data_IF_473877441602
#
_entry.id   IF_473877441602
#
_cell.length_a   1.000
_cell.length_b   1.000
_cell.length_c   1.000
_cell.angle_alpha   90.00
_cell.angle_beta   90.00
_cell.angle_gamma   90.00
#
_symmetry.space_group_name_H-M   'P 1'
#
loop_
_entity.id
_entity.type
_entity.pdbx_description
1 polymer ?
#
# COMPACT_ATOMS: atom_id res chain seq x y z
N UNK A 1 6.61 31.76 -56.66
CA UNK A 1 6.21 30.34 -56.78
C UNK A 1 7.21 29.62 -55.23
N UNK A 2 6.31 29.71 -54.24
CA UNK A 2 6.83 29.68 -53.14
C UNK A 2 6.21 28.42 -52.47
N UNK A 3 6.19 27.10 -52.19
CA UNK A 3 5.28 25.96 -51.42
C UNK A 3 5.46 26.20 -50.04
N UNK A 4 4.24 25.99 -50.11
CA UNK A 4 4.65 26.08 -47.58
C UNK A 4 4.57 24.31 -47.54
N UNK A 5 5.21 23.65 -46.81
CA UNK A 5 4.38 22.30 -46.32
C UNK A 5 4.79 22.52 -44.87
N UNK A 6 3.63 21.77 -44.29
CA UNK A 6 3.32 22.34 -43.03
C UNK A 6 4.01 20.97 -42.38
N UNK A 7 4.80 21.74 -41.15
CA UNK A 7 5.50 20.75 -39.78
C UNK A 7 4.22 19.95 -38.97
N UNK A 8 4.04 18.88 -38.62
CA UNK A 8 3.87 17.88 -38.21
C UNK A 8 4.46 17.23 -36.98
N UNK A 9 4.39 17.92 -35.86
CA UNK A 9 5.13 17.34 -35.08
C UNK A 9 4.06 15.94 -33.96
N UNK A 10 4.97 14.65 -33.96
CA UNK A 10 3.88 13.65 -33.01
C UNK A 10 5.11 12.80 -32.64
N UNK A 11 6.13 13.15 -31.50
CA UNK A 11 6.70 12.06 -30.63
C UNK A 11 6.10 11.99 -29.24
N UNK A 12 5.24 11.00 -29.98
CA UNK A 12 4.40 9.96 -28.60
C UNK A 12 5.75 9.07 -28.23
N UNK A 13 6.10 9.65 -26.95
CA UNK A 13 6.69 8.65 -25.95
C UNK A 13 6.05 7.76 -25.38
N UNK A 14 6.00 6.82 -26.26
CA UNK A 14 4.90 5.49 -25.24
C UNK A 14 6.38 4.88 -24.47
N UNK A 15 5.91 5.28 -23.04
CA UNK A 15 6.47 4.64 -21.83
C UNK A 15 6.00 2.67 -22.06
N UNK A 16 6.27 2.47 -22.53
CA UNK A 16 6.71 -0.04 -22.27
C UNK A 16 7.56 0.42 -21.15
N UNK A 17 7.21 -0.36 -20.29
CA UNK A 17 7.58 -1.00 -18.81
C UNK A 17 8.26 -1.62 -18.79
N UNK A 18 10.15 -1.42 -19.31
CA UNK A 18 10.55 -2.42 -19.65
C UNK A 18 11.73 -2.68 -17.89
N UNK A 19 12.02 -3.71 -17.66
CA UNK A 19 12.67 -3.96 -16.47
C UNK A 19 14.12 -4.51 -17.11
N UNK A 20 15.05 -4.18 -17.41
CA UNK A 20 16.20 -4.43 -18.03
C UNK A 20 17.50 -4.51 -16.84
N UNK A 21 17.44 -5.12 -15.79
CA UNK A 21 19.21 -5.90 -15.45
C UNK A 21 19.77 -5.59 -14.55
N UNK A 22 19.68 -6.90 -13.12
CA UNK A 22 20.87 -7.09 -13.01
C UNK A 22 21.11 -6.17 -11.17
N UNK A 23 21.06 -7.61 -10.37
CA UNK A 23 21.81 -7.50 -8.93
C UNK A 23 23.24 -6.92 -9.18
N UNK A 24 23.52 -6.08 -8.09
CA UNK A 24 25.26 -6.01 -7.39
C UNK A 24 25.20 -4.89 -6.91
N UNK A 25 24.88 -5.26 -5.11
CA UNK A 25 25.92 -4.16 -4.10
C UNK A 25 26.25 -5.42 -2.81
N UNK A 26 27.78 -4.72 -2.44
CA UNK A 26 28.21 -6.05 -1.56
C UNK A 26 27.48 -5.69 -0.21
N UNK A 27 27.50 -6.39 0.31
CA UNK A 27 27.33 -6.43 2.37
C UNK A 27 28.21 -5.22 2.84
N UNK A 28 28.08 -5.07 4.26
CA UNK A 28 28.89 -4.38 5.01
C UNK A 28 28.58 -5.37 6.04
N UNK A 29 29.69 -5.79 6.73
CA UNK A 29 29.75 -6.47 8.31
C UNK A 29 29.99 -4.97 9.43
N UNK A 30 29.08 -5.14 10.21
CA UNK A 30 29.58 -4.19 11.63
C UNK A 30 29.30 -5.65 12.74
N UNK A 31 30.32 -5.86 13.42
CA UNK A 31 30.60 -6.54 14.69
C UNK A 31 30.14 -5.23 15.79
N UNK A 32 29.81 -5.71 17.02
CA UNK A 32 29.99 -4.91 18.44
C UNK A 32 29.25 -6.13 19.39
N UNK A 33 29.55 -6.99 19.78
CA UNK A 33 30.31 -7.34 21.22
C UNK A 33 28.98 -7.06 22.34
N UNK A 34 29.32 -8.19 23.10
CA UNK A 34 28.73 -9.36 23.92
C UNK A 34 28.89 -8.29 25.45
N UNK A 35 28.21 -8.20 26.11
CA UNK A 35 28.35 -8.75 27.81
C UNK A 35 26.88 -9.12 28.22
N UNK A 36 27.39 -10.06 28.87
CA UNK A 36 26.77 -10.45 29.93
C UNK A 36 26.74 -9.73 31.05
N UNK A 37 25.35 -9.85 32.17
CA UNK A 37 25.52 -9.94 33.43
C UNK A 37 24.11 -10.94 33.86
N UNK A 38 24.00 -11.71 35.01
CA UNK A 38 23.14 -11.69 35.85
C UNK A 38 23.02 -11.09 37.17
N UNK A 39 21.71 -11.23 37.27
CA UNK A 39 21.17 -11.83 39.02
C UNK A 39 20.16 -10.70 39.34
N UNK A 40 19.22 -11.83 39.91
CA UNK A 40 18.55 -11.68 41.32
C UNK A 40 17.17 -11.14 41.42
N UNK A 41 16.23 -12.19 41.34
CA UNK A 41 15.31 -12.43 42.36
C UNK A 41 14.12 -11.27 42.81
N UNK A 42 12.95 -11.82 42.51
CA UNK A 42 11.78 -11.98 43.52
C UNK A 42 11.12 -10.71 43.88
N UNK A 43 9.75 -10.12 43.75
CA UNK A 43 8.73 -10.08 44.73
C UNK A 43 7.45 -9.41 43.93
N UNK A 44 6.61 -10.24 44.30
CA UNK A 44 5.23 -9.33 43.86
C UNK A 44 4.59 -8.90 45.05
N UNK A 45 3.69 -7.82 44.84
CA UNK A 45 2.29 -7.63 44.91
C UNK A 45 1.50 -7.16 44.43
N UNK A 46 0.51 -7.85 43.17
CA UNK A 46 -0.92 -7.73 43.51
C UNK A 46 -1.68 -6.38 44.20
N UNK A 47 -2.42 -6.38 43.21
CA UNK A 47 -4.01 -5.98 43.06
C UNK A 47 -3.94 -4.37 42.84
N UNK A 48 -4.67 -4.34 41.46
CA UNK A 48 -5.75 -3.68 41.27
C UNK A 48 -6.22 -3.34 39.92
N UNK A 49 -7.25 -3.65 40.25
CA UNK A 49 -8.05 -3.83 38.37
C UNK A 49 -9.03 -2.77 38.46
N UNK A 50 -8.86 -2.07 37.77
CA UNK A 50 -9.71 -0.36 37.61
C UNK A 50 -10.36 -0.81 36.07
N UNK A 51 -11.79 -1.54 36.22
CA UNK A 51 -12.48 -1.43 35.04
C UNK A 51 -13.32 -0.03 34.84
N UNK A 52 -12.52 0.57 33.48
CA UNK A 52 -12.32 1.58 33.32
C UNK A 52 -13.60 1.39 32.35
N UNK A 53 -14.77 1.72 32.89
CA UNK A 53 -16.43 1.90 32.30
C UNK A 53 -16.34 3.09 31.03
N UNK A 54 -17.12 2.23 29.91
CA UNK A 54 -17.65 2.23 28.80
C UNK A 54 -18.22 3.84 28.92
N UNK A 55 -17.90 5.17 28.31
CA UNK A 55 -18.49 6.24 28.28
C UNK A 55 -19.49 6.24 26.45
N UNK A 56 -20.61 5.99 26.57
CA UNK A 56 -21.14 6.25 25.16
C UNK A 56 -21.04 7.83 24.76
N UNK A 57 -20.36 8.02 23.59
CA UNK A 57 -20.10 8.87 22.67
C UNK A 57 -21.43 8.89 21.87
N UNK A 58 -22.09 9.76 21.09
CA UNK A 58 -23.27 9.86 20.94
C UNK A 58 -23.34 9.51 19.38
N UNK A 59 -24.00 8.51 18.78
CA UNK A 59 -24.58 8.20 17.57
C UNK A 59 -24.86 9.03 16.54
N UNK A 60 -23.99 9.83 16.24
CA UNK A 60 -24.21 10.95 14.96
C UNK A 60 -24.54 10.27 13.55
N UNK A 61 -26.17 10.44 13.36
CA UNK A 61 -26.70 10.40 12.55
C UNK A 61 -26.45 11.16 11.31
N UNK A 62 -25.18 10.55 10.72
CA UNK A 62 -25.24 11.40 9.48
C UNK A 62 -25.42 10.59 7.91
N UNK A 63 -26.17 10.43 7.14
CA UNK A 63 -26.76 9.42 6.07
C UNK A 63 -25.88 10.33 4.93
N UNK A 64 -24.85 10.17 4.90
CA UNK A 64 -24.25 10.92 3.73
C UNK A 64 -24.72 9.43 2.56
N UNK A 65 -25.34 10.54 1.75
CA UNK A 65 -25.92 10.10 0.50
C UNK A 65 -24.32 10.03 -0.38
N UNK A 66 -24.47 8.16 -1.21
CA UNK A 66 -23.41 8.64 -1.88
C UNK A 66 -23.69 8.86 -3.39
N UNK A 67 -22.98 10.52 -3.68
CA UNK A 67 -23.18 10.99 -4.64
C UNK A 67 -21.71 10.76 -5.08
N UNK A 68 -21.86 10.28 -6.53
CA UNK A 68 -19.90 10.92 -7.32
C UNK A 68 -19.64 11.73 -7.22
N UNK A 69 -18.35 11.83 -7.78
CA UNK A 69 -17.48 12.64 -7.70
C UNK A 69 -18.18 14.53 -7.73
N UNK A 70 -18.27 15.06 -7.24
CA UNK A 70 -18.64 16.64 -7.61
C UNK A 70 -17.45 17.19 -8.97
N UNK A 71 -18.01 17.55 -9.95
CA UNK A 71 -17.64 18.75 -11.40
C UNK A 71 -16.15 19.12 -11.02
N UNK A 72 -15.32 19.61 -9.97
CA UNK A 72 -14.41 20.29 -9.44
C UNK A 72 -13.12 18.75 -9.40
N UNK A 73 -14.02 17.33 -8.75
CA UNK A 73 -13.43 16.25 -8.41
C UNK A 73 -13.24 15.68 -10.39
N UNK A 74 -14.14 15.59 -10.97
CA UNK A 74 -14.09 14.83 -11.91
C UNK A 74 -13.39 15.65 -13.14
N UNK A 75 -12.89 16.94 -13.11
CA UNK A 75 -12.06 17.74 -13.74
C UNK A 75 -10.29 17.45 -13.27
N UNK A 76 -10.62 17.37 -11.98
CA UNK A 76 -9.48 16.93 -11.84
C UNK A 76 -8.48 15.41 -11.82
N UNK A 77 -9.63 14.38 -11.75
CA UNK A 77 -9.45 13.09 -12.29
C UNK A 77 -9.01 13.18 -13.79
N UNK A 78 -9.64 13.73 -14.41
CA UNK A 78 -9.24 13.96 -16.17
C UNK A 78 -7.57 14.65 -16.39
N UNK A 79 -7.85 16.00 -15.50
CA UNK A 79 -6.44 16.46 -15.88
C UNK A 79 -5.33 15.81 -15.33
N UNK A 80 -5.27 15.33 -14.26
CA UNK A 80 -4.42 13.90 -13.71
C UNK A 80 -3.96 13.20 -14.48
N UNK A 81 -5.30 13.02 -15.23
CA UNK A 81 -5.06 11.38 -15.95
C UNK A 81 -5.51 10.05 -15.43
N UNK A 82 -6.44 10.21 -14.23
CA UNK A 82 -6.47 9.20 -13.32
C UNK A 82 -8.00 8.56 -12.85
N UNK A 83 -8.59 7.25 -12.45
CA UNK A 83 -9.84 7.17 -12.18
C UNK A 83 -10.17 7.55 -11.48
N UNK A 84 -9.44 7.45 -10.02
CA UNK A 84 -9.54 7.55 -8.59
C UNK A 84 -9.70 9.12 -8.72
N UNK A 85 -10.61 9.81 -7.65
CA UNK A 85 -9.93 11.18 -7.53
C UNK A 85 -8.89 10.48 -5.93
N UNK A 86 -8.27 9.54 -5.48
CA UNK A 86 -7.60 9.55 -4.66
C UNK A 86 -6.37 9.85 -4.98
N UNK A 87 -5.98 9.02 -6.37
CA UNK A 87 -4.65 8.81 -7.23
C UNK A 87 -4.00 10.58 -7.16
N UNK A 88 -5.09 11.34 -7.37
CA UNK A 88 -4.52 12.66 -7.65
C UNK A 88 -3.45 13.26 -7.40
N UNK A 89 -3.14 12.52 -5.88
CA UNK A 89 -1.73 13.31 -5.22
C UNK A 89 -0.70 12.46 -5.59
N UNK A 90 -1.13 11.03 -5.54
CA UNK A 90 0.20 10.44 -6.02
C UNK A 90 0.65 10.40 -7.13
N UNK A 91 -0.53 10.62 -8.43
CA UNK A 91 -0.23 11.32 -9.65
C UNK A 91 0.49 12.31 -9.92
N UNK A 92 0.25 13.43 -9.44
CA UNK A 92 1.05 15.10 -8.67
C UNK A 92 2.21 14.43 -8.45
N UNK A 93 2.72 13.88 -7.78
CA UNK A 93 3.73 13.24 -7.09
C UNK A 93 4.83 12.77 -8.10
N UNK A 94 4.09 11.82 -8.78
CA UNK A 94 4.62 11.48 -9.94
C UNK A 94 5.06 12.66 -11.20
N UNK A 95 4.37 13.13 -11.36
CA UNK A 95 4.58 14.48 -12.21
C UNK A 95 5.37 15.47 -11.60
N UNK A 96 5.76 15.24 -10.51
CA UNK A 96 6.30 16.65 -9.60
C UNK A 96 5.86 18.05 -9.59
N UNK A 97 4.34 17.58 -9.21
CA UNK A 97 3.74 18.80 -9.14
C UNK A 97 2.99 18.83 -7.86
N UNK A 98 3.21 19.86 -7.10
CA UNK A 98 2.99 20.59 -5.09
C UNK A 98 1.63 20.91 -5.70
N UNK A 99 0.72 19.88 -5.22
CA UNK A 99 -0.92 20.31 -4.52
C UNK A 99 -0.37 20.54 -3.34
N UNK A 100 -1.28 21.39 -2.82
CA UNK A 100 -2.13 21.43 -1.60
C UNK A 100 -2.38 20.37 -0.32
N UNK A 101 -2.00 20.17 0.16
CA UNK A 101 -2.57 18.88 1.15
C UNK A 101 -4.00 19.71 1.88
N UNK A 102 -5.00 18.78 1.95
CA UNK A 102 -6.30 18.94 2.84
C UNK A 102 -6.05 18.61 4.26
N UNK A 103 -6.81 19.28 4.98
CA UNK A 103 -6.12 19.10 6.85
C UNK A 103 -6.55 17.36 7.18
N UNK A 104 -7.61 16.57 6.23
CA UNK A 104 -7.08 15.08 6.91
C UNK A 104 -5.64 14.40 6.00
N UNK A 105 -5.27 14.90 5.15
CA UNK A 105 -3.80 14.36 4.76
C UNK A 105 -2.52 15.02 5.97
N UNK A 106 -2.58 16.15 5.78
CA UNK A 106 -1.47 16.49 7.17
C UNK A 106 -1.71 16.18 8.47
N UNK A 107 -3.38 15.77 9.13
CA UNK A 107 -3.30 14.74 10.14
C UNK A 107 -2.72 13.46 10.20
N UNK A 108 -2.94 13.03 9.08
CA UNK A 108 -2.38 11.50 8.59
C UNK A 108 -0.49 11.83 8.64
N UNK A 109 -0.25 12.38 8.20
CA UNK A 109 1.19 13.00 8.56
C UNK A 109 1.43 12.97 9.34
N UNK A 110 1.34 13.66 10.25
CA UNK A 110 1.73 13.69 11.85
C UNK A 110 1.09 12.77 12.92
N UNK A 111 0.51 11.60 12.11
CA UNK A 111 0.01 10.68 13.24
C UNK A 111 1.47 9.69 12.63
N UNK A 112 1.89 9.84 11.60
CA UNK A 112 3.46 9.07 10.90
C UNK A 112 4.21 9.30 12.20
N UNK A 113 4.35 10.63 12.02
CA UNK A 113 5.62 11.23 13.08
C UNK A 113 5.29 10.95 14.61
N UNK A 114 4.07 11.18 14.91
CA UNK A 114 4.03 10.70 15.93
C UNK A 114 4.36 9.62 16.53
N UNK A 115 3.99 8.49 15.49
CA UNK A 115 4.31 6.97 15.81
C UNK A 115 6.11 6.47 15.50
N UNK A 116 6.34 7.53 15.23
CA UNK A 116 8.33 7.10 15.05
C UNK A 116 8.60 6.25 13.98
N UNK A 117 7.64 5.60 13.11
CA UNK A 117 7.63 4.58 12.04
C UNK A 117 7.02 5.39 10.57
N UNK A 118 7.69 5.05 9.48
CA UNK A 118 7.14 5.11 8.06
C UNK A 118 6.93 4.00 7.47
N UNK A 119 5.49 3.26 8.08
CA UNK A 119 4.80 2.19 6.90
C UNK A 119 4.41 2.46 5.79
N UNK A 120 4.69 1.94 4.88
CA UNK A 120 4.02 1.81 3.79
C UNK A 120 3.14 1.02 3.30
N UNK A 121 1.84 1.46 3.58
CA UNK A 121 0.61 0.54 3.59
C UNK A 121 0.16 -0.24 2.35
N UNK A 122 0.74 -1.10 1.54
CA UNK A 122 0.37 -2.07 0.63
C UNK A 122 -0.82 -2.70 0.03
N UNK A 123 -1.59 -2.40 -0.54
CA UNK A 123 -3.14 -2.59 -0.51
C UNK A 123 -2.96 -4.74 -0.57
N UNK A 124 -4.09 -5.26 0.34
CA UNK A 124 -4.09 -6.65 0.18
C UNK A 124 -2.83 -7.13 1.25
N UNK A 125 -1.64 -6.67 1.67
CA UNK A 125 -0.80 -7.89 1.94
C UNK A 125 -0.71 -7.38 3.81
N UNK A 126 -1.87 -7.20 4.45
CA UNK A 126 -2.72 -7.12 5.73
C UNK A 126 -2.25 -6.08 6.75
N UNK A 127 -1.80 -5.18 5.97
CA UNK A 127 -1.47 -3.71 6.60
C UNK A 127 -2.49 -2.93 7.73
N UNK A 128 -3.68 -3.36 7.02
CA UNK A 128 -4.56 -2.46 8.50
C UNK A 128 -4.31 -2.84 9.46
N UNK A 129 -4.42 -3.85 10.30
CA UNK A 129 -4.15 -3.68 11.69
C UNK A 129 -2.92 -3.31 12.02
N UNK A 130 -1.90 -3.43 11.08
CA UNK A 130 -0.50 -2.64 11.88
C UNK A 130 -0.63 -0.92 11.37
N UNK A 131 -1.51 -0.40 10.67
CA UNK A 131 -2.11 1.07 10.64
C UNK A 131 -2.69 1.41 11.75
N UNK A 132 -3.76 0.27 12.49
CA UNK A 132 -4.58 0.45 14.10
C UNK A 132 -3.60 0.49 14.60
N UNK A 133 -2.76 -0.37 14.77
CA UNK A 133 -1.31 -0.20 15.89
C UNK A 133 -0.30 0.75 16.22
N UNK A 134 -0.16 1.03 14.59
CA UNK A 134 1.03 2.11 14.95
C UNK A 134 0.27 3.76 14.77
N UNK A 135 -0.82 3.97 13.92
CA UNK A 135 -1.20 5.18 14.20
C UNK A 135 -2.89 5.09 14.40
N UNK A 136 -3.84 4.53 15.01
CA UNK A 136 -4.66 4.62 15.72
C UNK A 136 -6.01 4.75 14.76
N UNK A 137 -5.58 4.18 13.28
CA UNK A 137 -6.86 3.93 12.68
C UNK A 137 -6.37 3.52 11.00
N UNK A 138 -7.25 3.64 10.00
CA UNK A 138 -7.29 3.31 8.88
C UNK A 138 -6.15 4.23 8.20
N UNK A 139 -4.93 3.96 7.21
CA UNK A 139 -4.14 5.13 6.75
C UNK A 139 -4.75 4.81 5.12
N UNK A 140 -4.42 5.61 4.12
CA UNK A 140 -4.58 5.85 2.68
C UNK A 140 -3.43 4.56 2.31
N UNK A 141 -3.35 4.73 1.02
CA UNK A 141 -2.30 3.50 0.08
C UNK A 141 -1.43 4.39 -0.68
N UNK A 142 -0.76 5.42 -0.13
CA UNK A 142 0.20 5.82 -0.17
C UNK A 142 1.29 5.18 -1.23
N UNK A 143 2.26 5.68 -1.76
CA UNK A 143 3.75 5.33 -2.09
C UNK A 143 4.55 6.17 -1.36
N UNK A 144 5.55 5.44 -1.97
CA UNK A 144 6.86 6.20 -1.06
C UNK A 144 6.97 7.34 -1.52
N UNK A 145 7.11 7.51 -2.74
CA UNK A 145 6.91 8.58 -4.08
C UNK A 145 5.90 9.72 -3.14
N UNK A 146 5.08 9.31 -3.20
CA UNK A 146 4.09 10.76 -2.65
C UNK A 146 4.77 11.09 -1.73
N UNK A 147 5.26 10.44 -0.17
CA UNK A 147 5.92 10.94 1.22
C UNK A 147 6.85 11.64 0.89
N UNK A 148 7.58 10.78 -0.22
CA UNK A 148 8.96 11.56 -0.44
C UNK A 148 8.66 12.97 -1.26
N UNK A 149 7.47 13.18 -1.37
CA UNK A 149 7.22 14.74 -2.65
C UNK A 149 6.74 15.33 -1.24
N UNK A 150 6.03 15.19 -0.95
CA UNK A 150 4.74 15.33 0.26
C UNK A 150 5.44 16.22 1.88
N UNK A 151 6.34 15.40 2.20
CA UNK A 151 6.79 14.97 3.51
C UNK A 151 8.23 14.32 3.92
N UNK A 152 9.20 15.09 3.13
CA UNK A 152 10.60 14.08 2.42
C UNK A 152 11.22 14.10 3.99
N UNK A 153 11.07 14.66 5.02
CA UNK A 153 11.38 14.39 6.31
C UNK A 153 11.31 13.18 6.98
N UNK A 154 9.94 12.59 6.51
CA UNK A 154 9.34 11.51 7.43
C UNK A 154 10.60 10.40 6.48
N UNK A 155 10.74 10.63 5.50
CA UNK A 155 11.57 9.38 4.69
C UNK A 155 12.92 9.10 5.03
N UNK A 156 13.14 10.70 5.26
CA UNK A 156 14.72 10.65 5.80
C UNK A 156 14.66 10.35 7.25
N UNK A 157 14.47 10.55 8.07
CA UNK A 157 14.59 10.29 9.76
C UNK A 157 13.63 9.17 10.69
N UNK A 158 12.54 8.84 9.72
CA UNK A 158 11.86 7.81 10.43
C UNK A 158 12.23 6.12 9.79
N UNK A 159 12.46 4.99 10.83
CA UNK A 159 12.65 3.92 10.36
C UNK A 159 11.77 3.77 9.20
N UNK A 160 11.77 3.26 8.30
CA UNK A 160 10.33 2.74 7.12
C UNK A 160 10.48 1.28 6.85
N UNK A 161 9.16 0.70 6.83
CA UNK A 161 9.46 -0.68 6.58
C UNK A 161 7.85 -1.49 5.59
N UNK A 162 7.30 -1.86 4.75
CA UNK A 162 6.55 -2.73 4.05
C UNK A 162 6.36 -3.87 4.62
N UNK A 163 5.36 -4.51 4.15
CA UNK A 163 5.25 -5.80 3.39
C UNK A 163 5.05 -6.42 2.48
N UNK A 164 5.51 -7.54 1.96
CA UNK A 164 5.26 -7.82 0.50
C UNK A 164 4.45 -9.54 1.18
N UNK A 165 3.82 -9.75 -0.25
CA UNK A 165 3.53 -10.70 -0.23
C UNK A 165 3.38 -11.54 -1.48
N UNK A 166 3.16 -12.66 -1.56
CA UNK A 166 3.20 -13.58 -2.46
C UNK A 166 2.30 -12.75 -3.76
N UNK A 167 2.41 -12.50 -5.27
CA UNK A 167 1.84 -12.15 -6.29
C UNK A 167 0.39 -12.99 -6.43
N UNK A 168 0.74 -13.91 -6.33
CA UNK A 168 -0.87 -14.82 -6.60
C UNK A 168 -1.45 -14.76 -5.11
N UNK A 169 -1.10 -14.64 -4.05
CA UNK A 169 -1.99 -15.09 -2.77
C UNK A 169 -2.04 -13.92 -2.32
N UNK A 170 -1.40 -12.56 -3.41
CA UNK A 170 -1.86 -11.32 -2.89
C UNK A 170 -3.21 -10.72 -3.82
N UNK A 171 -3.13 -11.48 -5.64
CA UNK A 171 -3.88 -11.11 -6.34
C UNK A 171 -5.34 -11.99 -5.87
N UNK A 172 -5.27 -13.21 -5.53
CA UNK A 172 -6.27 -13.78 -5.06
C UNK A 172 -7.00 -13.42 -3.81
N UNK A 173 -6.55 -12.68 -3.32
CA UNK A 173 -7.22 -11.83 -2.12
C UNK A 173 -7.72 -10.57 -2.38
N UNK A 174 -7.39 -9.71 -3.82
CA UNK A 174 -7.91 -9.06 -4.02
C UNK A 174 -9.11 -9.27 -4.97
N UNK A 175 -9.18 -10.10 -5.82
CA UNK A 175 -10.03 -10.60 -6.65
C UNK A 175 -11.76 -11.06 -5.58
N UNK A 176 -11.25 -11.55 -4.30
CA UNK A 176 -11.80 -11.93 -3.08
C UNK A 176 -12.62 -10.98 -2.93
N UNK A 177 -12.15 -10.16 -2.59
CA UNK A 177 -12.04 -8.68 -1.78
C UNK A 177 -13.31 -8.19 -2.35
N UNK A 178 -12.87 -7.91 -4.04
CA UNK A 178 -14.10 -7.53 -5.29
C UNK A 178 -15.37 -8.26 -4.65
N UNK A 179 -15.31 -9.49 -5.04
CA UNK A 179 -16.16 -10.53 -5.06
C UNK A 179 -17.47 -10.25 -4.03
N UNK A 180 -16.46 -10.29 -2.42
CA UNK A 180 -17.63 -9.72 -1.84
C UNK A 180 -18.05 -8.93 -1.12
N UNK A 181 -17.88 -7.41 -2.04
CA UNK A 181 -18.58 -6.49 -1.37
C UNK A 181 -17.23 -5.37 -0.65
N UNK A 182 -16.33 -5.42 -0.44
CA UNK A 182 -14.99 -4.97 0.39
C UNK A 182 -15.18 -6.11 2.09
N UNK A 183 -15.12 -5.18 2.67
CA UNK A 183 -14.80 -5.94 4.07
C UNK A 183 -16.48 -5.02 5.13
N UNK A 184 -16.40 -5.70 6.70
CA UNK A 184 -17.16 -4.60 7.29
C UNK A 184 -16.70 -3.52 7.78
N UNK A 185 -15.24 -3.46 7.80
CA UNK A 185 -14.22 -2.11 7.89
C UNK A 185 -13.46 -1.65 6.86
N UNK A 186 -13.74 -1.90 5.54
CA UNK A 186 -13.44 -1.28 4.52
C UNK A 186 -14.16 -1.76 3.30
N UNK A 187 -15.35 -0.84 3.03
CA UNK A 187 -16.61 -0.47 1.87
C UNK A 187 -16.10 -0.22 0.70
N UNK A 188 -16.12 -1.15 -0.59
CA UNK A 188 -16.01 -1.01 -1.83
C UNK A 188 -16.99 0.42 -2.23
N UNK A 189 -15.60 1.42 -3.02
CA UNK A 189 -16.06 2.50 -3.45
C UNK A 189 -17.33 2.56 -4.97
N UNK A 190 -18.43 3.14 -4.85
CA UNK A 190 -19.25 3.42 -5.51
C UNK A 190 -18.48 3.20 -7.09
N UNK A 191 -17.56 3.91 -6.95
CA UNK A 191 -16.82 4.17 -8.30
C UNK A 191 -16.14 2.54 -9.11
N UNK A 192 -16.09 1.90 -8.46
CA UNK A 192 -15.35 0.79 -9.01
C UNK A 192 -16.37 -0.63 -8.71
N UNK A 193 -17.08 -0.64 -7.96
CA UNK A 193 -18.63 -1.58 -7.49
C UNK A 193 -19.36 -2.28 -8.77
N UNK A 194 -19.57 -1.76 -9.80
CA UNK A 194 -19.59 -2.20 -10.99
C UNK A 194 -18.80 -3.02 -11.82
N UNK A 195 -17.56 -2.78 -11.85
CA UNK A 195 -16.24 -3.12 -12.48
C UNK A 195 -16.18 -4.52 -11.24
N UNK A 196 -16.07 -4.61 -10.01
CA UNK A 196 -16.05 -5.42 -9.28
C UNK A 196 -16.86 -6.75 -9.32
N UNK A 197 -18.16 -6.50 -9.81
CA UNK A 197 -18.92 -7.18 -9.70
C UNK A 197 -19.78 -8.00 -11.32
N UNK A 198 -18.51 -7.75 -12.15
CA UNK A 198 -17.93 -7.95 -13.48
C UNK A 198 -17.49 -8.98 -13.45
N UNK A 199 -15.96 -9.24 -12.41
CA UNK A 199 -15.19 -10.43 -11.69
C UNK A 199 -15.72 -11.78 -11.58
N UNK A 200 -16.45 -12.57 -12.31
CA UNK A 200 -17.53 -13.36 -11.98
C UNK A 200 -16.32 -14.41 -11.95
N UNK A 201 -15.41 -15.06 -12.72
CA UNK A 201 -14.17 -15.62 -12.17
C UNK A 201 -12.95 -14.74 -12.04
N UNK A 202 -11.68 -15.77 -11.76
CA UNK A 202 -10.48 -15.23 -11.41
C UNK A 202 -9.69 -14.66 -13.18
N UNK A 203 -10.12 -15.41 -13.92
CA UNK A 203 -9.50 -15.15 -15.73
C UNK A 203 -9.97 -13.83 -15.66
N UNK A 204 -11.44 -13.34 -15.65
CA UNK A 204 -11.94 -12.05 -15.85
C UNK A 204 -10.97 -10.45 -15.28
N UNK A 205 -10.42 -11.27 -14.01
CA UNK A 205 -9.97 -10.14 -13.26
C UNK A 205 -8.69 -9.97 -13.43
N UNK A 206 -7.83 -11.26 -13.87
CA UNK A 206 -6.86 -11.57 -14.75
C UNK A 206 -6.97 -10.32 -16.44
N UNK A 207 -8.18 -11.02 -16.99
CA UNK A 207 -7.77 -10.09 -18.24
C UNK A 207 -8.18 -8.56 -18.08
N UNK A 208 -8.82 -8.10 -17.20
CA UNK A 208 -8.49 -6.83 -16.80
C UNK A 208 -7.85 -5.93 -16.31
N UNK A 209 -6.82 -6.40 -15.74
CA UNK A 209 -5.40 -5.90 -15.23
C UNK A 209 -4.07 -5.99 -16.38
N UNK A 210 -4.10 -7.11 -17.11
CA UNK A 210 -3.63 -6.96 -18.18
C UNK A 210 -4.56 -6.34 -19.22
N UNK A 211 -5.53 -5.59 -19.44
CA UNK A 211 -5.63 -4.71 -20.47
C UNK A 211 -5.60 -3.25 -20.02
N UNK A 212 -5.08 -3.38 -18.88
CA UNK A 212 -4.54 -1.61 -18.43
C UNK A 212 -3.36 -1.59 -18.54
N UNK A 213 -3.37 -0.51 -19.17
CA UNK A 213 -1.66 0.16 -19.68
C UNK A 213 -1.09 1.26 -19.18
N UNK A 214 -1.97 1.58 -17.69
CA UNK A 214 -1.22 1.98 -16.88
C UNK A 214 -1.74 1.39 -15.80
N UNK A 215 -0.63 1.93 -14.56
CA UNK A 215 -1.30 1.25 -12.92
C UNK A 215 -2.38 2.57 -12.62
N UNK A 216 -2.92 3.75 -12.95
CA UNK A 216 -4.11 4.51 -13.44
C UNK A 216 -4.84 4.26 -13.15
N UNK A 217 -5.30 2.97 -14.49
CA UNK A 217 -6.38 2.60 -14.93
C UNK A 217 -7.00 1.77 -14.35
N UNK A 218 -6.10 0.68 -13.21
CA UNK A 218 -6.25 -0.12 -12.34
C UNK A 218 -6.55 0.42 -10.88
N UNK A 219 -7.79 -0.54 -10.13
CA UNK A 219 -7.78 0.22 -8.66
C UNK A 219 -6.50 -0.48 -7.84
N UNK A 220 -6.16 0.60 -6.91
CA UNK A 220 -5.70 0.32 -6.13
C UNK A 220 -5.18 -1.11 -5.85
N UNK A 221 -6.36 -1.99 -5.32
CA UNK A 221 -6.00 -3.36 -4.81
C UNK A 221 -5.39 -4.37 -5.54
N UNK A 222 -5.46 -3.85 -7.06
CA UNK A 222 -4.66 -4.68 -8.14
C UNK A 222 -2.96 -4.12 -8.63
N UNK A 223 -2.66 -2.74 -7.97
CA UNK A 223 -1.59 -2.22 -8.61
C UNK A 223 -0.55 -3.10 -7.88
N UNK A 224 0.89 -3.33 -9.25
CA UNK A 224 1.53 -4.15 -8.34
C UNK A 224 2.56 -3.48 -7.20
N UNK A 225 3.35 -3.92 -6.20
CA UNK A 225 3.67 -3.57 -4.72
C UNK A 225 4.92 -2.77 -4.82
N UNK A 226 5.80 -3.17 -6.09
CA UNK A 226 6.80 -2.14 -6.58
C UNK A 226 6.39 -0.23 -6.86
N UNK A 227 5.13 -0.30 -7.34
CA UNK A 227 4.75 1.14 -7.28
C UNK A 227 4.96 1.66 -6.17
N UNK A 228 4.39 1.21 -4.73
CA UNK A 228 4.25 1.84 -3.20
C UNK A 228 5.70 1.35 -2.71
N UNK A 229 6.55 0.99 -2.66
CA UNK A 229 8.03 0.92 -1.83
C UNK A 229 9.08 1.28 -2.56
N UNK A 230 9.17 1.23 -4.17
CA UNK A 230 10.06 1.80 -4.56
C UNK A 230 10.25 3.37 -5.58
N UNK A 231 11.19 3.55 -5.66
CA UNK A 231 11.82 5.06 -5.48
C UNK A 231 11.39 4.82 -7.07
N UNK A 232 11.93 6.43 -7.99
CA UNK A 232 11.50 6.91 -9.25
C UNK A 232 12.33 5.83 -9.92
N UNK A 233 13.73 5.52 -9.44
CA UNK A 233 14.42 4.52 -10.08
C UNK A 233 14.20 3.00 -10.35
N UNK A 234 13.29 2.99 -9.75
CA UNK A 234 12.36 1.18 -9.75
C UNK A 234 13.42 0.65 -8.49
N UNK A 235 14.18 1.51 -7.68
CA UNK A 235 14.96 0.57 -6.40
C UNK A 235 14.07 0.88 -5.38
N UNK A 236 14.34 -0.43 -3.90
CA UNK A 236 13.29 -0.39 -3.43
C UNK A 236 14.08 0.70 -2.17
N UNK A 237 12.82 1.56 -1.55
CA UNK A 237 13.40 2.40 -1.10
C UNK A 237 12.79 2.33 0.39
N UNK A 238 11.78 1.64 0.99
CA UNK A 238 11.64 1.53 2.39
C UNK A 238 12.98 0.65 2.69
N UNK A 239 13.42 0.66 4.47
CA UNK A 239 14.67 0.26 4.51
C UNK A 239 14.31 -1.34 4.80
N UNK A 240 12.92 -1.56 5.64
CA UNK A 240 12.76 -3.12 5.36
C UNK A 240 11.89 -3.53 5.03
N UNK A 241 11.87 -4.77 4.03
CA UNK A 241 10.51 -5.30 3.36
C UNK A 241 10.61 -6.57 3.99
N UNK A 242 9.68 -6.86 4.86
CA UNK A 242 9.26 -8.42 5.54
C UNK A 242 8.32 -8.96 4.61
N UNK A 243 8.30 -10.50 4.36
CA UNK A 243 7.39 -11.24 3.89
C UNK A 243 6.04 -11.47 5.06
N UNK A 244 4.90 -11.39 3.78
CA UNK A 244 3.86 -11.78 4.88
C UNK A 244 3.73 -12.43 5.90
N UNK A 245 4.69 -14.12 5.39
CA UNK A 245 4.71 -15.14 6.21
C UNK A 245 5.23 -14.85 7.74
N UNK A 246 6.00 -13.69 7.67
CA UNK A 246 6.49 -13.31 8.82
C UNK A 246 5.84 -12.45 9.98
N UNK A 247 4.81 -11.81 9.42
CA UNK A 247 4.56 -10.55 9.80
C UNK A 247 3.64 -10.97 11.72
N UNK A 248 3.69 -11.96 12.33
CA UNK A 248 3.86 -12.70 13.73
C UNK A 248 4.74 -12.26 14.28
N UNK A 249 6.06 -11.79 13.65
CA UNK A 249 7.49 -12.01 14.19
C UNK A 249 7.79 -10.08 14.12
N UNK A 250 6.79 -8.99 13.09
CA UNK A 250 7.33 -7.80 13.47
C UNK A 250 7.38 -6.91 14.77
N UNK A 251 6.66 -7.18 15.91
CA UNK A 251 6.67 -6.74 16.78
C UNK A 251 8.31 -6.55 17.87
N UNK A 252 9.13 -8.07 16.84
CA UNK A 252 10.16 -8.30 17.59
C UNK A 252 11.41 -7.48 16.49
N UNK A 253 11.18 -7.24 15.21
CA UNK A 253 11.66 -6.70 14.23
C UNK A 253 11.85 -5.18 14.04
N UNK A 254 10.63 -4.59 14.62
CA UNK A 254 10.14 -3.07 14.06
C UNK A 254 9.92 -2.73 15.54
N UNK A 255 11.19 -1.87 16.27
CA UNK A 255 10.90 -1.63 17.60
C UNK A 255 9.79 -0.31 17.76
N UNK A 256 9.16 0.11 17.21
CA UNK A 256 7.86 0.75 17.48
C UNK A 256 6.33 -0.27 17.90
N UNK A 257 6.72 -1.01 17.25
CA UNK A 257 5.62 -2.36 17.24
C UNK A 257 6.07 -3.74 18.62
N UNK A 258 7.50 -3.57 19.48
CA UNK A 258 7.78 -4.40 20.57
C UNK A 258 7.24 -4.40 21.19
N UNK A 259 6.24 -6.13 22.03
CA UNK A 259 5.27 -6.15 23.11
C UNK A 259 4.14 -6.02 22.59
N UNK A 260 3.51 -5.76 21.38
CA UNK A 260 2.33 -5.34 20.71
C UNK A 260 1.61 -6.59 19.91
N UNK A 261 0.52 -7.24 20.37
CA UNK A 261 0.08 -8.40 19.57
C UNK A 261 -0.51 -7.82 18.76
N UNK A 262 -0.18 -8.18 16.82
CA UNK A 262 -0.51 -8.25 15.64
C UNK A 262 -1.71 -9.18 15.92
N UNK A 263 -3.11 -8.67 15.62
CA UNK A 263 -4.33 -9.73 15.63
C UNK A 263 -3.64 -10.84 13.63
N UNK A 264 -4.24 -11.90 14.08
CA UNK A 264 -3.75 -12.87 13.33
C UNK A 264 -4.65 -12.56 11.89
N UNK A 265 -4.00 -12.48 10.67
CA UNK A 265 -4.44 -11.88 9.70
C UNK A 265 -4.60 -12.93 8.58
N UNK A 266 -4.31 -13.73 8.75
CA UNK A 266 -4.08 -15.11 7.94
C UNK A 266 -5.64 -16.22 8.28
N UNK A 267 -6.47 -15.22 8.82
CA UNK A 267 -8.07 -16.07 8.83
C UNK A 267 -8.73 -16.66 7.75
N UNK A 268 -8.90 -15.33 6.43
CA UNK A 268 -9.04 -15.33 5.32
C UNK A 268 -8.20 -16.32 4.47
N UNK A 269 -8.31 -17.39 4.64
CA UNK A 269 -8.47 -18.48 3.71
C UNK A 269 -9.26 -18.18 2.72
N UNK A 270 -8.83 -17.72 1.58
CA UNK A 270 -9.75 -17.91 0.08
C UNK A 270 -9.99 -19.11 -0.23
N UNK A 271 -10.75 -19.37 -1.01
CA UNK A 271 -10.96 -20.94 -1.02
C UNK A 271 -10.55 -21.47 -2.46
N UNK A 272 -10.82 -20.55 -3.15
CA UNK A 272 -9.80 -19.74 -4.67
C UNK A 272 -8.42 -20.52 -4.66
N UNK A 273 -8.26 -21.54 -5.42
CA UNK A 273 -7.13 -21.80 -5.69
C UNK A 273 -6.76 -21.40 -7.07
N UNK A 274 -6.09 -21.05 -7.40
CA UNK A 274 -5.35 -20.52 -9.19
C UNK A 274 -5.16 -21.99 -9.40
N UNK A 275 -5.42 -21.96 -10.84
CA UNK A 275 -4.39 -22.99 -11.33
C UNK A 275 -2.93 -22.70 -12.05
N UNK A 276 -2.47 -23.47 -12.17
CA UNK A 276 -0.94 -22.90 -13.20
C UNK A 276 -0.79 -22.31 -13.99
N UNK A 277 -1.92 -22.34 -14.67
CA UNK A 277 -1.36 -21.27 -16.03
C UNK A 277 -2.34 -20.32 -15.67
N UNK A 278 -3.75 -20.05 -14.21
CA UNK A 278 -3.69 -18.34 -13.85
C UNK A 278 -2.61 -17.75 -13.20
N UNK A 279 -1.72 -18.93 -12.16
CA UNK A 279 -0.76 -18.31 -11.68
C UNK A 279 -0.01 -17.73 -12.28
N UNK A 280 0.60 -18.56 -13.42
CA UNK A 280 1.78 -18.14 -13.77
C UNK A 280 1.42 -16.71 -15.02
N UNK A 281 -0.01 -16.67 -15.25
CA UNK A 281 -0.50 -15.17 -15.82
C UNK A 281 0.16 -13.78 -15.11
N UNK A 282 -0.59 -14.26 -13.80
CA UNK A 282 -0.52 -13.36 -12.65
C UNK A 282 1.28 -13.02 -12.23
N UNK A 283 1.67 -14.41 -12.10
CA UNK A 283 3.14 -14.08 -11.89
C UNK A 283 3.88 -13.19 -13.24
N UNK A 284 3.79 -13.18 -13.90
CA UNK A 284 4.35 -12.34 -15.60
C UNK A 284 3.94 -10.80 -15.27
N UNK A 285 2.64 -10.63 -15.23
CA UNK A 285 1.63 -9.71 -14.29
C UNK A 285 2.77 -8.51 -13.56
N UNK A 286 3.13 -9.55 -12.28
CA UNK A 286 3.91 -8.94 -11.30
C UNK A 286 4.93 -9.54 -10.97
N UNK A 287 5.84 -9.46 -12.24
CA UNK A 287 7.61 -10.10 -12.03
C UNK A 287 8.42 -9.61 -11.50
N UNK A 288 7.79 -8.01 -11.42
CA UNK A 288 8.90 -6.81 -10.28
C UNK A 288 8.66 -7.20 -9.47
N UNK A 289 7.60 -7.34 -8.63
CA UNK A 289 7.25 -7.88 -7.53
C UNK A 289 7.67 -9.19 -7.27
N UNK A 290 7.62 -10.09 -7.76
CA UNK A 290 8.65 -11.09 -7.71
C UNK A 290 9.79 -10.68 -7.05
N UNK A 291 10.70 -9.95 -8.24
CA UNK A 291 11.81 -9.59 -7.63
C UNK A 291 12.42 -9.10 -6.63
N UNK A 292 11.17 -8.84 -5.87
CA UNK A 292 11.36 -7.76 -4.47
C UNK A 292 11.27 -8.42 -3.51
N UNK A 293 10.98 -9.70 -4.10
CA UNK A 293 10.83 -11.58 -2.63
C UNK A 293 11.73 -11.22 -1.46
N UNK A 294 11.88 -10.62 -0.07
CA UNK A 294 12.71 -11.09 0.83
C UNK A 294 12.96 -11.88 0.76
N UNK A 295 14.33 -12.44 1.30
CA UNK A 295 15.26 -13.46 1.80
C UNK A 295 14.19 -14.03 3.04
N UNK A 296 14.12 -15.34 2.94
CA UNK A 296 13.26 -15.85 3.94
C UNK A 296 13.74 -15.64 5.37
#
# INVERSE_FOLDING_TARGET
>A
MADLMPYNSATLLSFRYNPVFASNIPGRQCSCHRIQDQDTIMTTPSAAQTVHHDRDLPAGRDGMKAEGPGLPQRLLCSTFRVRQYNDVHARAADLRLRLPLGRKRLQRIERIREAGALFIHVPKNGGTSICDLLYGGIMMHETWRYYQHVAPDLCRTLPSFAIWRDPVKRFVSAWAFARRGGTSRVKIHPSVNALYRSFHTLDHAIDHVESCSSVYEMDHIFRPQTLYVCDRNGRLAVDQLFSMDRISSLPDLVPVLKGKTIPHLNGNSHDVVPTAAQAKRIRQIYSADEALRPAG
#
